data_IF_102755461517
#
_entry.id   IF_102755461517
#
_cell.length_a   1.000
_cell.length_b   1.000
_cell.length_c   1.000
_cell.angle_alpha   90.00
_cell.angle_beta   90.00
_cell.angle_gamma   90.00
#
_symmetry.space_group_name_H-M   'P 1'
#
loop_
_entity.id
_entity.type
_entity.pdbx_description
1 polymer ?
#
# COMPACT_ATOMS: atom_id res chain seq x y z
N UNK A 1 8.71 -22.29 -12.48
CA UNK A 1 8.20 -22.45 -12.53
C UNK A 1 8.33 -21.76 -11.52
N UNK A 2 8.34 -21.67 -11.76
CA UNK A 2 8.70 -21.45 -11.31
C UNK A 2 9.02 -21.45 -9.82
N UNK A 3 8.48 -21.43 -9.64
CA UNK A 3 8.79 -21.09 -8.50
C UNK A 3 9.05 -21.45 -7.29
N UNK A 4 9.32 -22.74 -7.16
CA UNK A 4 10.68 -22.68 -7.08
C UNK A 4 11.60 -22.00 -6.06
N UNK A 5 10.92 -21.33 -5.37
CA UNK A 5 12.27 -20.26 -4.55
C UNK A 5 12.13 -19.43 -4.84
N UNK A 6 11.57 -18.74 -6.20
CA UNK A 6 11.40 -17.10 -6.93
C UNK A 6 10.62 -16.44 -6.14
N UNK A 7 11.31 -14.98 -6.12
CA UNK A 7 10.78 -14.37 -5.36
C UNK A 7 9.62 -13.80 -5.97
N UNK A 8 8.02 -13.63 -5.52
CA UNK A 8 7.19 -12.93 -5.32
C UNK A 8 7.26 -11.56 -5.41
N UNK A 9 7.07 -10.47 -6.42
CA UNK A 9 6.96 -9.26 -6.36
C UNK A 9 5.69 -9.38 -5.53
N UNK A 10 5.79 -7.73 -4.73
CA UNK A 10 4.50 -7.51 -4.04
C UNK A 10 4.11 -6.35 -4.55
N UNK A 11 2.94 -6.58 -4.78
CA UNK A 11 1.85 -5.75 -5.86
C UNK A 11 1.50 -4.68 -4.71
N UNK A 12 2.26 -3.45 -4.88
CA UNK A 12 1.35 -2.68 -4.41
C UNK A 12 0.71 -1.35 -5.16
N UNK A 13 -0.67 -0.84 -4.87
CA UNK A 13 -1.62 -0.06 -5.70
C UNK A 13 -1.26 1.40 -4.93
N UNK A 14 -0.81 2.29 -5.63
CA UNK A 14 -0.68 4.04 -4.74
C UNK A 14 -1.73 4.27 -5.37
N UNK A 15 -2.40 5.27 -4.94
CA UNK A 15 -3.67 5.93 -4.98
C UNK A 15 -3.18 7.55 -4.78
N UNK A 16 -2.62 8.16 -5.98
CA UNK A 16 -2.10 9.75 -5.54
C UNK A 16 -2.19 10.16 -6.92
N UNK A 17 -3.02 11.64 -6.45
CA UNK A 17 -3.07 12.18 -7.74
C UNK A 17 -1.60 13.03 -8.06
N UNK A 18 -0.85 13.46 -7.36
CA UNK A 18 0.30 14.34 -7.60
C UNK A 18 1.32 14.16 -8.36
N UNK A 19 1.72 14.40 -9.14
CA UNK A 19 2.56 13.84 -10.11
C UNK A 19 3.76 13.77 -9.26
N UNK A 20 4.60 14.57 -8.74
CA UNK A 20 5.59 14.86 -7.91
C UNK A 20 5.76 13.82 -6.91
N UNK A 21 4.56 13.70 -6.34
CA UNK A 21 3.97 12.50 -5.53
C UNK A 21 4.51 11.32 -5.68
N UNK A 22 3.63 11.20 -7.23
CA UNK A 22 4.00 9.53 -7.72
C UNK A 22 5.56 9.30 -8.28
N UNK A 23 5.78 10.30 -8.46
CA UNK A 23 7.22 10.16 -9.02
C UNK A 23 8.70 10.09 -7.66
N UNK A 24 8.52 10.71 -6.68
CA UNK A 24 9.15 10.68 -5.35
C UNK A 24 8.53 8.91 -5.14
N UNK A 25 7.89 8.51 -4.85
CA UNK A 25 7.31 7.31 -4.46
C UNK A 25 7.87 6.14 -4.87
N UNK A 26 7.43 6.28 -6.33
CA UNK A 26 8.13 5.22 -7.38
C UNK A 26 9.58 5.06 -7.22
N UNK A 27 10.24 5.94 -7.26
CA UNK A 27 11.97 6.40 -6.99
C UNK A 27 12.03 5.33 -5.60
N UNK A 28 11.60 5.75 -4.19
CA UNK A 28 11.84 4.93 -3.40
C UNK A 28 11.70 3.77 -3.45
N UNK A 29 10.42 2.99 -4.00
CA UNK A 29 10.77 1.95 -3.85
C UNK A 29 11.41 0.74 -5.37
N UNK A 30 11.36 1.83 -6.37
CA UNK A 30 12.55 1.11 -7.93
C UNK A 30 13.91 0.91 -6.76
N UNK A 31 14.34 2.20 -5.68
CA UNK A 31 15.46 2.08 -5.12
C UNK A 31 15.74 1.07 -3.97
N UNK A 32 14.47 0.45 -3.73
CA UNK A 32 14.48 -0.45 -2.68
C UNK A 32 14.90 -1.69 -2.82
N UNK A 33 15.35 -2.46 -2.10
CA UNK A 33 15.53 -4.17 -2.09
C UNK A 33 14.50 -4.93 -2.07
N UNK A 34 12.83 -4.16 -2.08
CA UNK A 34 11.91 -5.16 -2.07
C UNK A 34 11.59 -5.17 -3.20
N UNK A 35 11.40 -6.59 -3.64
CA UNK A 35 10.93 -7.04 -5.21
C UNK A 35 9.76 -6.30 -5.12
N UNK A 36 8.96 -5.16 -6.12
CA UNK A 36 7.76 -4.89 -6.17
C UNK A 36 7.18 -4.28 -7.26
N UNK A 37 5.86 -4.75 -7.72
CA UNK A 37 5.26 -3.73 -8.59
C UNK A 37 4.30 -2.43 -8.41
N UNK A 38 4.96 -1.65 -8.96
CA UNK A 38 3.71 -0.76 -8.32
C UNK A 38 2.91 0.19 -9.04
N UNK A 39 1.59 0.24 -9.10
CA UNK A 39 0.65 0.65 -9.68
C UNK A 39 0.11 1.66 -9.45
N UNK A 40 -0.03 2.48 -10.09
CA UNK A 40 -1.00 4.14 -9.28
C UNK A 40 -1.89 4.22 -9.87
N UNK A 41 -2.80 4.72 -9.72
CA UNK A 41 -4.06 5.36 -10.02
C UNK A 41 -4.19 6.59 -9.52
N UNK A 42 -4.86 7.49 -10.23
CA UNK A 42 -4.36 9.10 -9.76
C UNK A 42 -5.85 9.55 -9.43
N UNK A 43 -7.01 9.37 -9.57
CA UNK A 43 -8.45 9.32 -8.76
C UNK A 43 -9.13 8.48 -7.97
N UNK A 44 -9.82 8.87 -7.45
CA UNK A 44 -10.11 8.18 -6.19
C UNK A 44 -11.72 7.40 -6.86
N UNK A 45 -12.43 7.80 -8.17
CA UNK A 45 -13.07 6.77 -9.08
C UNK A 45 -12.50 5.70 -9.81
N UNK A 46 -11.42 6.06 -9.98
CA UNK A 46 -10.93 4.66 -10.70
C UNK A 46 -9.95 4.12 -9.84
N UNK A 47 -9.65 4.56 -8.93
CA UNK A 47 -9.09 3.39 -8.27
C UNK A 47 -10.53 2.24 -7.47
N UNK A 48 -11.26 3.24 -7.25
CA UNK A 48 -12.72 1.96 -6.44
C UNK A 48 -12.74 1.12 -8.36
N UNK A 49 -13.03 1.79 -9.05
CA UNK A 49 -12.79 0.49 -9.98
C UNK A 49 -11.99 -0.14 -10.72
N UNK A 50 -10.99 0.23 -10.58
CA UNK A 50 -9.52 -0.82 -10.06
C UNK A 50 -9.63 -2.07 -8.64
N UNK A 51 -10.17 -1.29 -8.28
CA UNK A 51 -10.15 -2.07 -7.14
C UNK A 51 -10.74 -3.33 -6.90
N UNK A 52 -12.55 -3.00 -7.75
CA UNK A 52 -13.42 -3.79 -8.02
C UNK A 52 -12.91 -4.99 -8.73
N UNK A 53 -12.10 -4.33 -9.77
CA UNK A 53 -11.77 -4.99 -10.92
C UNK A 53 -11.40 -6.39 -10.37
N UNK A 54 -9.80 -5.91 -9.60
CA UNK A 54 -9.09 -6.84 -8.61
C UNK A 54 -9.60 -7.78 -8.39
N UNK A 55 -10.94 -7.77 -7.37
CA UNK A 55 -11.36 -8.13 -6.37
C UNK A 55 -12.06 -9.10 -7.44
N UNK A 56 -13.21 -9.11 -8.64
CA UNK A 56 -13.63 -9.73 -9.12
C UNK A 56 -12.99 -10.60 -9.63
N UNK A 57 -11.56 -10.39 -10.07
CA UNK A 57 -10.33 -10.98 -11.14
C UNK A 57 -9.50 -12.41 -9.93
N UNK A 58 -9.55 -11.86 -8.45
CA UNK A 58 -9.20 -12.55 -7.60
C UNK A 58 -7.67 -12.30 -7.43
N UNK A 59 -7.33 -10.67 -8.01
CA UNK A 59 -5.72 -10.36 -8.00
C UNK A 59 -5.97 -9.31 -7.50
N UNK A 60 -6.06 -8.83 -5.97
CA UNK A 60 -6.11 -8.17 -4.89
C UNK A 60 -4.63 -7.66 -4.61
N UNK A 61 -4.58 -6.59 -4.74
CA UNK A 61 -2.87 -5.70 -4.22
C UNK A 61 -2.67 -6.44 -2.81
N UNK A 62 -1.41 -6.99 -2.79
CA UNK A 62 -0.50 -7.07 -1.47
C UNK A 62 -0.73 -5.67 -0.53
N UNK A 63 -1.17 -4.56 -0.91
CA UNK A 63 -0.72 -3.29 -0.35
C UNK A 63 -1.03 -2.24 -0.83
N UNK A 64 -2.05 -1.32 -0.44
CA UNK A 64 -2.55 -0.47 -1.04
C UNK A 64 -1.77 1.10 -0.20
N UNK A 65 -0.88 2.21 -0.83
CA UNK A 65 -0.84 3.19 -0.74
C UNK A 65 -1.96 4.50 -0.98
N UNK A 66 -2.25 4.59 0.08
CA UNK A 66 -3.46 5.69 -0.03
C UNK A 66 -3.28 7.26 0.38
N UNK A 67 -3.22 7.89 -0.70
CA UNK A 67 -3.16 9.55 -0.33
C UNK A 67 -4.39 10.41 0.37
N UNK A 68 -4.20 10.74 1.49
CA UNK A 68 -5.41 11.44 1.85
C UNK A 68 -6.04 12.35 1.38
N UNK A 69 -5.58 13.41 0.50
CA UNK A 69 -6.12 14.44 -0.05
C UNK A 69 -6.35 14.19 -1.74
N UNK A 70 -7.36 13.17 -2.35
CA UNK A 70 -7.42 12.87 -3.49
C UNK A 70 -8.74 13.75 -4.08
N UNK A 71 -8.36 13.94 -5.17
CA UNK A 71 -10.22 14.73 -5.89
C UNK A 71 -10.93 13.76 -5.85
N UNK A 72 -12.21 14.48 -5.99
CA UNK A 72 -13.71 13.47 -6.38
C UNK A 72 -13.95 12.83 -5.75
N UNK A 73 -13.22 11.75 -5.36
CA UNK A 73 -13.54 10.60 -3.66
C UNK A 73 -13.01 11.02 -2.90
N UNK A 74 -12.76 11.16 -1.77
CA UNK A 74 -11.70 11.32 -0.83
C UNK A 74 -10.92 10.07 0.13
N UNK A 75 -9.87 10.18 0.09
CA UNK A 75 -9.34 9.10 0.75
C UNK A 75 -10.00 8.27 1.90
N UNK A 76 -10.60 8.96 2.72
CA UNK A 76 -11.51 8.07 4.05
C UNK A 76 -12.71 7.59 3.15
N UNK A 77 -13.23 7.92 2.44
CA UNK A 77 -14.28 7.19 1.71
C UNK A 77 -13.74 5.98 0.65
N UNK A 78 -12.26 6.05 0.34
CA UNK A 78 -11.68 4.93 -0.48
C UNK A 78 -11.55 3.40 0.38
N UNK A 79 -10.84 4.19 1.35
CA UNK A 79 -10.73 3.35 2.98
C UNK A 79 -11.83 2.60 2.91
N UNK A 80 -12.76 3.60 3.67
CA UNK A 80 -14.24 2.88 3.84
C UNK A 80 -14.85 1.51 2.69
N UNK A 81 -14.52 2.66 1.32
CA UNK A 81 -14.85 0.83 0.71
C UNK A 81 -13.86 -0.42 0.47
N UNK A 82 -12.62 0.00 0.96
CA UNK A 82 -11.79 -1.01 0.78
C UNK A 82 -12.44 -2.37 1.92
N UNK A 83 -12.66 -1.93 3.26
CA UNK A 83 -12.58 -2.38 4.39
C UNK A 83 -14.10 -2.84 4.48
N UNK A 84 -15.09 -2.45 3.61
CA UNK A 84 -16.42 -2.83 3.94
C UNK A 84 -16.88 -3.70 3.21
N UNK A 85 -15.69 -3.81 1.68
CA UNK A 85 -16.26 -5.05 0.41
C UNK A 85 -15.26 -6.67 1.24
N UNK A 86 -16.02 -7.69 1.44
CA UNK A 86 -15.22 -8.61 2.04
C UNK A 86 -14.33 -9.28 1.08
N UNK A 87 -13.79 -8.99 -0.12
CA UNK A 87 -13.00 -9.33 -0.86
C UNK A 87 -11.66 -8.94 -0.51
N UNK A 88 -11.90 -7.21 -0.29
CA UNK A 88 -11.09 -6.36 -0.33
C UNK A 88 -10.24 -6.06 1.28
N UNK A 89 -10.73 -6.42 2.11
CA UNK A 89 -10.68 -5.71 3.82
C UNK A 89 -9.71 -6.17 4.53
N UNK A 90 -9.11 -7.56 4.12
CA UNK A 90 -7.74 -7.32 4.28
C UNK A 90 -6.39 -7.52 3.49
N UNK A 91 -6.90 -6.52 3.04
CA UNK A 91 -5.74 -6.05 2.42
C UNK A 91 -5.31 -4.90 2.97
N UNK A 92 -3.70 -5.06 3.44
CA UNK A 92 -3.30 -3.32 4.43
C UNK A 92 -3.84 -2.13 3.59
N UNK A 93 -3.63 -0.90 4.29
CA UNK A 93 -4.00 0.51 3.72
C UNK A 93 -3.29 1.23 4.86
N UNK A 94 -2.20 1.66 3.76
CA UNK A 94 -1.13 2.61 4.78
C UNK A 94 -1.74 4.14 3.96
N UNK A 95 -1.77 4.74 5.24
CA UNK A 95 -2.42 6.48 4.26
C UNK A 95 -1.21 7.55 4.31
N UNK A 96 -0.83 8.00 3.30
CA UNK A 96 -0.07 9.03 3.38
C UNK A 96 -0.70 10.39 3.46
N UNK A 97 0.15 10.88 4.63
CA UNK A 97 -0.07 11.93 4.87
C UNK A 97 0.80 13.52 4.64
N UNK A 98 0.44 14.49 4.60
CA UNK A 98 1.47 15.70 4.38
C UNK A 98 1.96 16.07 5.70
N UNK A 99 0.89 15.93 6.93
CA UNK A 99 1.56 16.04 8.37
C UNK A 99 0.83 15.50 9.41
N UNK A 100 0.76 16.00 10.81
CA UNK A 100 0.74 14.67 11.86
C UNK A 100 -1.00 15.08 12.07
N UNK A 101 -1.35 16.91 11.93
CA UNK A 101 -2.80 17.15 11.69
C UNK A 101 -3.56 16.70 10.77
N UNK A 102 -3.06 16.25 9.91
CA UNK A 102 -3.90 15.42 8.64
C UNK A 102 -4.17 13.91 9.14
N UNK A 103 -3.42 13.31 9.68
CA UNK A 103 -2.58 12.15 10.23
C UNK A 103 -3.78 11.71 11.48
N UNK A 104 -4.06 13.06 12.42
CA UNK A 104 -5.05 12.97 13.36
C UNK A 104 -6.12 13.14 13.04
N UNK A 105 -6.70 14.02 12.07
CA UNK A 105 -8.21 13.90 11.24
C UNK A 105 -8.30 12.84 10.68
N UNK A 106 -7.33 12.34 10.21
CA UNK A 106 -8.29 10.80 9.51
C UNK A 106 -8.32 9.60 10.89
N UNK A 107 -7.02 9.70 11.45
CA UNK A 107 -7.69 8.85 12.81
C UNK A 107 -9.12 8.75 13.50
N UNK A 108 -9.28 10.26 13.66
CA UNK A 108 -10.51 10.56 14.29
C UNK A 108 -11.99 10.04 13.53
N UNK A 109 -11.86 10.11 12.10
CA UNK A 109 -12.54 9.63 11.54
C UNK A 109 -12.73 8.53 10.83
N UNK A 110 -11.75 7.76 10.75
CA UNK A 110 -11.61 6.00 10.05
C UNK A 110 -10.32 5.76 10.99
N UNK A 111 -10.76 4.34 11.33
CA UNK A 111 -9.91 3.78 12.17
C UNK A 111 -9.39 2.81 11.65
N UNK A 112 -10.16 1.95 10.45
CA UNK A 112 -9.47 0.74 9.43
C UNK A 112 -8.42 1.00 9.02
N UNK A 113 -7.71 2.58 8.84
CA UNK A 113 -6.32 2.74 8.10
C UNK A 113 -5.22 1.72 8.85
N UNK A 114 -4.55 0.80 8.37
CA UNK A 114 -3.49 -0.19 8.98
C UNK A 114 -2.52 0.82 9.63
N UNK A 115 -1.96 1.91 8.67
CA UNK A 115 -0.84 2.39 9.14
C UNK A 115 -1.17 4.09 8.73
N UNK A 116 -0.11 4.57 9.12
CA UNK A 116 -0.11 6.57 8.82
C UNK A 116 1.23 6.66 8.60
N UNK A 117 1.65 6.79 7.07
CA UNK A 117 3.32 7.44 7.11
C UNK A 117 3.14 9.07 6.54
N UNK A 118 3.71 9.72 6.78
CA UNK A 118 4.02 10.92 6.28
C UNK A 118 4.76 11.05 5.08
N UNK A 119 4.66 12.27 4.03
CA UNK A 119 5.11 11.91 3.14
C UNK A 119 6.63 13.16 2.88
N UNK A 120 7.41 12.98 2.07
CA UNK A 120 8.05 11.87 1.31
C UNK A 120 7.69 10.69 2.05
N UNK A 121 7.80 9.10 1.51
CA UNK A 121 8.16 8.52 1.70
C UNK A 121 9.45 7.82 1.78
N UNK A 122 9.88 7.73 2.94
CA UNK A 122 11.26 6.53 2.76
C UNK A 122 10.91 5.34 3.14
N UNK A 123 11.43 4.40 2.30
CA UNK A 123 11.41 3.21 2.39
C UNK A 123 11.56 1.93 3.49
N UNK A 124 12.67 2.83 4.21
CA UNK A 124 12.56 2.28 5.53
C UNK A 124 12.25 2.46 6.45
N UNK A 125 11.96 3.37 6.29
CA UNK A 125 10.92 3.72 7.69
C UNK A 125 9.72 3.37 7.46
N UNK A 126 8.93 3.55 6.34
CA UNK A 126 7.93 2.34 5.83
C UNK A 126 8.12 0.97 6.03
N UNK A 127 8.62 0.58 5.98
CA UNK A 127 9.18 -1.24 6.33
C UNK A 127 8.84 -1.05 7.59
N UNK A 128 9.21 -0.17 8.02
CA UNK A 128 9.40 -0.48 10.08
C UNK A 128 8.29 -0.40 10.42
N UNK A 129 7.14 0.72 9.84
CA UNK A 129 5.57 0.76 10.36
C UNK A 129 5.03 -0.19 9.41
N UNK A 130 5.00 -1.02 8.08
CA UNK A 130 4.43 -1.95 7.96
C UNK A 130 4.63 -3.19 8.54
N UNK A 131 5.84 -3.58 9.23
CA UNK A 131 5.69 -4.83 9.83
C UNK A 131 5.34 -4.95 11.70
N UNK A 132 4.92 -4.10 11.58
CA UNK A 132 3.10 -4.20 12.67
C UNK A 132 2.53 -5.09 12.15
N UNK A 133 1.64 -4.92 10.75
CA UNK A 133 0.72 -4.96 10.48
C UNK A 133 0.65 -6.21 10.24
N UNK A 134 0.01 -7.26 11.29
CA UNK A 134 -0.19 -8.62 10.99
C UNK A 134 -0.31 -9.09 9.97
N UNK A 135 -1.03 -8.77 8.86
CA UNK A 135 -1.51 -9.25 8.02
C UNK A 135 -0.23 -9.11 7.35
N UNK A 136 0.49 -7.73 6.62
CA UNK A 136 1.04 -7.43 5.68
C UNK A 136 2.54 -8.32 6.16
N UNK A 137 2.69 -8.83 7.53
CA UNK A 137 4.00 -9.36 8.25
C UNK A 137 3.42 -10.63 7.56
N UNK A 138 2.77 -11.63 7.58
CA UNK A 138 2.52 -12.73 7.15
C UNK A 138 2.76 -12.43 5.37
N UNK A 139 2.42 -11.63 4.96
CA UNK A 139 2.68 -11.86 3.14
C UNK A 139 4.59 -11.02 3.18
N UNK A 140 4.64 -10.38 3.65
CA UNK A 140 5.92 -9.84 3.49
C UNK A 140 7.37 -10.69 4.16
N UNK A 141 6.99 -11.18 5.17
CA UNK A 141 8.11 -12.12 5.66
C UNK A 141 7.58 -13.19 5.07
N UNK A 142 6.99 -14.10 4.53
CA UNK A 142 7.23 -14.99 3.49
C UNK A 142 8.46 -14.70 2.40
N UNK A 143 8.68 -13.64 2.00
CA UNK A 143 9.00 -12.96 1.44
C UNK A 143 10.85 -12.56 1.21
N UNK A 144 11.74 -13.79 1.17
CA UNK A 144 13.04 -13.86 0.62
C UNK A 144 13.50 -12.63 1.16
N UNK A 145 13.73 -12.21 1.85
CA UNK A 145 15.05 -10.41 2.07
C UNK A 145 16.44 -10.37 1.48
N UNK A 146 17.08 -9.51 0.98
CA UNK A 146 18.10 -9.69 0.62
C UNK A 146 19.12 -10.51 1.26
N UNK A 147 19.13 -9.92 2.73
CA UNK A 147 20.20 -10.68 3.78
C UNK A 147 19.51 -11.98 4.33
N UNK A 148 17.72 -12.17 4.37
CA UNK A 148 17.81 -12.75 5.09
C UNK A 148 17.66 -14.22 4.19
N UNK A 149 16.83 -13.69 2.87
CA UNK A 149 17.05 -15.35 2.22
C UNK A 149 18.11 -16.18 2.21
N UNK A 150 19.48 -15.46 2.61
CA UNK A 150 20.31 -16.06 2.86
C UNK A 150 20.52 -17.03 4.39
N UNK A 151 19.96 -16.19 5.14
CA UNK A 151 20.38 -16.71 6.16
C UNK A 151 18.96 -17.57 6.56
N UNK A 152 17.68 -17.07 6.65
CA UNK A 152 16.69 -17.53 7.09
C UNK A 152 16.36 -18.79 6.61
N UNK A 153 16.55 -19.04 5.42
CA UNK A 153 15.78 -19.98 4.66
C UNK A 153 17.37 -21.00 4.14
#
# INVERSE_FOLDING_TARGET
MSDDGSIRPIEILLIEDDPGDVLLTTEAFQSSKITNVLRVVSDGADAIDHLRAQADAGTVPDLVLLDLNLPKVSGPEILEFIKTDPRLRRVPVVVLTTSAADEDIVRTYDRHANAYVTKPVDVDRFLDVVRQIDHFYLTVVQLPRSGDAAAGF
#
